data_IF_854394098727
#
_entry.id   IF_854394098727
#
_cell.length_a   1.000
_cell.length_b   1.000
_cell.length_c   1.000
_cell.angle_alpha   90.00
_cell.angle_beta   90.00
_cell.angle_gamma   90.00
#
_symmetry.space_group_name_H-M   'P 1'
#
loop_
_entity.id
_entity.type
_entity.pdbx_description
1 polymer ?
#
# COMPACT_ATOMS: atom_id res chain seq x y z
N UNK A 1 -17.33 4.45 -34.92
CA UNK A 1 -16.09 4.98 -34.85
C UNK A 1 -16.33 3.87 -33.34
N UNK A 2 -15.13 2.97 -33.42
CA UNK A 2 -14.60 2.16 -32.02
C UNK A 2 -13.86 3.16 -31.26
N UNK A 3 -14.46 3.37 -29.59
CA UNK A 3 -13.46 3.42 -29.12
C UNK A 3 -12.78 2.34 -28.14
N UNK A 4 -11.64 2.89 -28.42
CA UNK A 4 -11.09 1.74 -27.75
C UNK A 4 -10.97 2.10 -26.17
N UNK A 5 -11.76 0.73 -25.80
CA UNK A 5 -11.26 0.55 -24.24
C UNK A 5 -9.68 0.61 -24.01
N UNK A 6 -10.34 2.23 -23.13
CA UNK A 6 -9.00 2.68 -21.73
C UNK A 6 -9.57 1.88 -20.84
N UNK A 7 -8.93 1.17 -20.34
CA UNK A 7 -8.91 0.51 -18.39
C UNK A 7 -9.19 1.87 -17.64
N UNK A 8 -10.23 2.75 -16.93
CA UNK A 8 -9.79 3.25 -16.12
C UNK A 8 -9.05 2.42 -14.74
N UNK A 9 -10.25 1.37 -14.45
CA UNK A 9 -8.85 0.72 -13.56
C UNK A 9 -7.94 -0.76 -14.34
N UNK A 10 -7.08 -0.76 -13.99
CA UNK A 10 -6.47 -1.46 -14.52
C UNK A 10 -6.71 -3.10 -14.38
N UNK A 11 -6.34 -4.16 -15.11
CA UNK A 11 -6.62 -5.42 -14.58
C UNK A 11 -5.81 -5.70 -13.60
N UNK A 12 -6.25 -6.65 -12.76
CA UNK A 12 -5.36 -7.57 -11.71
C UNK A 12 -4.16 -7.81 -11.67
N UNK A 13 -3.79 -8.19 -13.33
CA UNK A 13 -2.47 -8.84 -13.54
C UNK A 13 -1.65 -7.49 -13.99
N UNK A 14 -1.67 -6.34 -14.01
CA UNK A 14 -1.34 -5.01 -14.53
C UNK A 14 -1.02 -4.98 -12.74
N UNK A 15 -2.40 -4.93 -12.13
CA UNK A 15 -2.50 -4.20 -10.64
C UNK A 15 -1.16 -4.92 -10.07
N UNK A 16 -1.49 -6.21 -9.78
CA UNK A 16 -0.23 -7.23 -9.31
C UNK A 16 1.51 -7.11 -9.84
N UNK A 17 1.50 -6.67 -10.65
CA UNK A 17 2.97 -6.46 -11.27
C UNK A 17 3.08 -5.13 -11.24
N UNK A 18 2.54 -4.29 -10.63
CA UNK A 18 3.13 -2.98 -10.36
C UNK A 18 3.42 -2.98 -8.85
N UNK A 19 2.36 -3.65 -8.37
CA UNK A 19 2.37 -3.92 -6.77
C UNK A 19 3.87 -4.46 -6.79
N UNK A 20 3.81 -5.43 -7.39
CA UNK A 20 5.26 -6.58 -7.02
C UNK A 20 6.80 -5.39 -7.33
N UNK A 21 6.33 -5.03 -8.06
CA UNK A 21 7.44 -3.84 -8.69
C UNK A 21 8.04 -2.62 -7.62
N UNK A 22 6.71 -2.00 -7.05
CA UNK A 22 6.85 -1.13 -5.99
C UNK A 22 7.37 -1.75 -4.86
N UNK A 23 7.32 -2.70 -4.28
CA UNK A 23 7.24 -3.85 -3.30
C UNK A 23 8.70 -4.06 -3.20
N UNK A 24 9.42 -4.91 -4.39
CA UNK A 24 10.58 -5.07 -4.64
C UNK A 24 11.49 -4.44 -4.44
N UNK A 25 11.18 -2.92 -5.03
CA UNK A 25 12.14 -1.78 -4.94
C UNK A 25 12.16 -0.74 -3.74
N UNK A 26 10.99 -1.12 -2.87
CA UNK A 26 10.98 -0.52 -1.23
C UNK A 26 11.82 -1.29 -0.61
N UNK A 27 11.52 -2.71 -0.92
CA UNK A 27 12.62 -3.59 -0.05
C UNK A 27 13.28 -3.69 -0.40
N UNK A 28 14.25 -3.10 -1.08
CA UNK A 28 15.30 -3.15 -2.02
C UNK A 28 16.54 -1.89 -1.43
N UNK A 29 15.68 -0.99 -1.45
CA UNK A 29 15.95 0.70 -1.04
C UNK A 29 16.35 0.40 0.54
N UNK A 30 17.46 1.11 0.80
CA UNK A 30 18.23 1.03 2.36
C UNK A 30 18.00 2.90 2.61
N UNK A 31 18.06 3.47 1.70
CA UNK A 31 17.63 5.46 2.07
C UNK A 31 16.11 5.46 1.98
N UNK A 32 15.77 6.74 2.34
CA UNK A 32 14.25 7.15 1.84
C UNK A 32 14.41 7.45 1.03
N UNK A 33 12.71 8.00 0.66
CA UNK A 33 12.87 8.18 -0.92
C UNK A 33 11.24 8.79 -0.60
N UNK A 34 11.13 9.47 -1.81
CA UNK A 34 9.77 10.63 -2.07
C UNK A 34 8.82 9.36 -2.70
N UNK A 35 7.84 9.96 -2.66
CA UNK A 35 6.47 9.74 -3.71
C UNK A 35 6.41 9.44 -4.71
N UNK A 36 7.13 10.53 -5.47
CA UNK A 36 7.74 10.65 -6.86
C UNK A 36 8.61 9.18 -6.99
N UNK A 37 9.49 8.85 -6.21
CA UNK A 37 10.45 7.83 -6.51
C UNK A 37 9.55 6.38 -6.68
N UNK A 38 8.54 6.12 -5.75
CA UNK A 38 7.47 5.34 -5.96
C UNK A 38 6.66 5.07 -7.07
N UNK A 39 5.76 6.19 -7.54
CA UNK A 39 5.61 6.20 -9.06
C UNK A 39 6.64 5.83 -10.08
N UNK A 40 8.11 6.48 -9.78
CA UNK A 40 9.29 5.87 -10.49
C UNK A 40 9.10 4.03 -11.13
N UNK A 41 9.14 3.44 -9.48
CA UNK A 41 9.36 2.20 -9.19
C UNK A 41 8.02 1.75 -10.41
N UNK A 42 6.65 1.97 -9.85
CA UNK A 42 5.53 1.51 -10.39
C UNK A 42 5.88 1.41 -11.97
N UNK A 43 6.37 2.34 -12.98
CA UNK A 43 6.36 2.54 -14.23
C UNK A 43 7.51 1.56 -14.55
N UNK A 44 8.23 1.29 -13.60
CA UNK A 44 9.28 -0.03 -14.25
C UNK A 44 8.31 -1.61 -14.14
N UNK A 45 7.37 -1.35 -13.73
CA UNK A 45 6.99 -2.86 -13.55
C UNK A 45 6.36 -3.47 -15.24
N UNK A 46 6.74 -4.80 -15.57
CA UNK A 46 6.64 -5.31 -16.71
C UNK A 46 5.21 -5.69 -16.86
N UNK A 47 4.85 -4.97 -17.94
CA UNK A 47 3.00 -4.75 -18.18
C UNK A 47 2.63 -6.29 -19.20
N UNK A 48 1.82 -6.98 -18.83
CA UNK A 48 1.60 -8.15 -19.61
C UNK A 48 1.48 -7.40 -20.93
N UNK A 49 1.90 -8.44 -22.08
CA UNK A 49 1.40 -7.73 -23.71
C UNK A 49 0.48 -7.58 -23.84
N UNK A 50 -0.12 -8.25 -23.47
CA UNK A 50 -1.53 -8.32 -23.54
C UNK A 50 -2.65 -7.05 -23.82
N UNK A 51 -2.21 -6.65 -22.43
CA UNK A 51 -2.45 -5.25 -21.83
C UNK A 51 -1.62 -4.15 -22.08
N UNK A 52 -0.16 -3.62 -22.93
CA UNK A 52 0.27 -3.18 -22.81
C UNK A 52 -0.16 -1.42 -23.45
N UNK A 53 -1.17 -1.96 -24.66
CA UNK A 53 -1.66 -0.76 -25.32
C UNK A 53 -3.17 -0.38 -24.76
N UNK A 54 -3.33 -0.98 -23.81
CA UNK A 54 -4.69 -0.47 -23.11
C UNK A 54 -4.27 -0.22 -21.83
N UNK A 55 -3.02 -0.03 -21.27
CA UNK A 55 -3.16 0.86 -20.24
C UNK A 55 -2.06 1.81 -20.30
N UNK A 56 -2.16 2.91 -20.08
CA UNK A 56 -1.41 4.19 -20.73
C UNK A 56 -0.62 4.51 -19.66
N UNK A 57 0.51 5.19 -19.50
CA UNK A 57 1.16 6.00 -18.82
C UNK A 57 0.52 6.43 -17.29
N UNK A 58 -0.45 7.07 -17.85
CA UNK A 58 -1.07 7.96 -16.53
C UNK A 58 -1.60 7.23 -15.60
N UNK A 59 -2.53 6.08 -16.22
CA UNK A 59 -2.99 5.33 -15.28
C UNK A 59 -2.13 4.18 -14.40
N UNK A 60 -0.84 3.93 -14.94
CA UNK A 60 0.18 3.75 -14.20
C UNK A 60 0.59 4.61 -12.91
N UNK A 61 0.72 5.81 -13.58
CA UNK A 61 1.34 6.95 -11.98
C UNK A 61 0.35 6.76 -11.34
N UNK A 62 -1.33 6.89 -11.38
CA UNK A 62 -2.21 6.82 -10.71
C UNK A 62 -2.80 5.75 -9.61
N UNK A 63 -1.95 4.62 -10.33
CA UNK A 63 -1.87 3.42 -9.79
C UNK A 63 -0.71 3.25 -8.81
N UNK A 64 0.54 4.02 -9.22
CA UNK A 64 1.32 4.02 -8.06
C UNK A 64 1.53 5.00 -7.11
N UNK A 65 0.47 5.98 -7.24
CA UNK A 65 0.15 7.07 -6.23
C UNK A 65 -0.83 6.34 -5.21
N UNK A 66 -1.84 6.01 -5.30
CA UNK A 66 -2.72 4.95 -4.80
C UNK A 66 -1.92 3.94 -4.00
N UNK A 67 -0.96 3.20 -4.47
CA UNK A 67 -0.40 2.14 -3.76
C UNK A 67 0.65 2.58 -2.56
N UNK A 68 1.31 4.16 -2.88
CA UNK A 68 1.91 4.96 -2.17
C UNK A 68 0.93 5.22 -0.66
N UNK A 69 -0.08 5.59 -1.00
CA UNK A 69 -0.99 6.63 -0.37
C UNK A 69 -1.51 5.06 0.51
N UNK A 70 -1.73 3.93 0.32
CA UNK A 70 -1.98 2.52 0.87
C UNK A 70 -0.84 2.36 1.66
N UNK A 71 0.17 2.01 1.27
CA UNK A 71 1.00 1.31 2.13
C UNK A 71 1.64 2.50 3.14
N UNK A 72 1.30 3.82 2.87
CA UNK A 72 1.01 5.14 3.92
C UNK A 72 0.44 5.08 4.94
N UNK A 73 -1.22 4.65 4.39
CA UNK A 73 -2.48 4.28 5.73
C UNK A 73 -1.93 3.37 6.45
N UNK A 74 -1.68 2.22 5.67
CA UNK A 74 -1.15 1.22 6.69
C UNK A 74 -0.49 0.72 7.42
N UNK A 75 0.43 2.08 7.84
CA UNK A 75 1.73 2.47 7.96
C UNK A 75 3.09 1.31 7.40
N UNK A 76 3.01 1.27 6.46
CA UNK A 76 3.82 0.31 6.11
C UNK A 76 5.42 1.32 5.82
N UNK A 77 5.20 2.20 5.62
CA UNK A 77 5.96 3.75 5.21
C UNK A 77 5.71 4.86 6.02
N UNK A 78 7.03 5.22 6.65
CA UNK A 78 6.45 6.10 7.66
C UNK A 78 7.34 7.64 7.37
N UNK A 79 6.60 8.82 7.31
CA UNK A 79 7.48 9.97 7.16
C UNK A 79 8.80 10.45 7.95
N UNK A 80 9.47 10.82 7.15
CA UNK A 80 11.17 11.77 7.78
C UNK A 80 10.71 12.62 8.33
N UNK A 81 10.20 12.82 9.56
CA UNK A 81 10.40 14.04 10.01
C UNK A 81 10.87 15.12 9.30
N UNK A 82 10.49 16.39 9.08
CA UNK A 82 10.79 17.68 8.81
C UNK A 82 11.32 17.74 7.08
N UNK A 83 10.87 16.51 6.29
CA UNK A 83 10.94 16.09 4.86
C UNK A 83 9.99 15.92 4.40
N UNK A 84 10.11 15.62 2.96
CA UNK A 84 9.37 15.13 2.24
C UNK A 84 9.48 13.79 1.53
N UNK A 85 10.44 13.16 2.46
CA UNK A 85 11.09 11.27 2.59
C UNK A 85 10.30 10.36 3.13
N UNK A 86 10.48 9.30 2.79
CA UNK A 86 9.43 8.51 3.43
C UNK A 86 10.51 7.00 3.80
N UNK A 87 10.48 6.48 4.29
CA UNK A 87 11.02 4.97 4.82
C UNK A 87 10.40 3.89 5.21
N UNK A 88 10.67 2.73 4.89
CA UNK A 88 10.27 1.62 5.04
C UNK A 88 9.87 1.57 6.49
N UNK A 89 8.59 0.81 7.10
CA UNK A 89 8.97 0.38 8.44
C UNK A 89 9.71 -1.17 8.88
N UNK A 90 10.36 -0.83 9.49
CA UNK A 90 11.89 -1.85 10.46
C UNK A 90 10.64 -3.32 10.56
N UNK A 91 11.21 -4.53 10.74
CA UNK A 91 10.53 -5.30 11.30
C UNK A 91 10.21 -5.54 12.92
N UNK A 92 11.41 -4.32 13.50
CA UNK A 92 10.96 -4.31 14.77
C UNK A 92 9.45 -3.35 14.90
N UNK A 93 9.35 -2.40 14.23
CA UNK A 93 8.70 -1.63 14.14
C UNK A 93 7.45 -2.59 13.84
N UNK A 94 7.23 -3.19 12.84
CA UNK A 94 5.98 -3.82 12.07
C UNK A 94 5.98 -5.09 13.85
N UNK A 95 6.82 -5.36 14.08
CA UNK A 95 5.76 -6.69 15.67
C UNK A 95 5.56 -5.50 16.30
N UNK A 96 6.03 -4.21 16.95
CA UNK A 96 5.87 -3.66 17.56
C UNK A 96 4.01 -3.06 17.61
N UNK A 97 3.73 -2.86 16.40
CA UNK A 97 2.68 -2.38 15.48
C UNK A 97 1.02 -3.50 15.72
N UNK A 98 2.13 -4.63 15.78
CA UNK A 98 1.10 -6.08 15.52
C UNK A 98 0.81 -6.14 17.41
N UNK A 99 1.68 -6.33 18.21
CA UNK A 99 1.40 -6.50 19.44
C UNK A 99 0.81 -5.53 20.41
N UNK A 100 0.96 -4.12 19.46
CA UNK A 100 0.03 -2.95 20.14
C UNK A 100 -1.88 -3.38 19.80
N UNK A 101 -1.64 -3.93 18.50
CA UNK A 101 -2.72 -4.20 17.74
C UNK A 101 -3.74 -5.31 18.42
N UNK A 102 -3.14 -6.39 18.70
CA UNK A 102 -3.53 -7.37 19.25
C UNK A 102 -3.62 -7.18 20.80
N UNK A 103 -3.29 -5.97 22.03
CA UNK A 103 -3.43 -5.75 22.82
C UNK A 103 -4.99 -4.92 22.52
N UNK A 104 -4.81 -3.87 22.10
CA UNK A 104 -6.25 -3.52 21.92
C UNK A 104 -7.53 -4.23 21.42
N UNK A 105 -7.26 -4.97 20.41
CA UNK A 105 -8.42 -6.25 20.58
C UNK A 105 -9.01 -6.82 21.69
N UNK A 106 -8.05 -7.49 22.53
CA UNK A 106 -8.11 -8.11 23.91
C UNK A 106 -8.86 -7.19 24.76
N UNK A 107 -8.80 -5.92 25.01
CA UNK A 107 -9.59 -4.61 25.54
C UNK A 107 -10.51 -4.57 25.61
N UNK A 108 -11.17 -4.67 23.97
CA UNK A 108 -12.17 -4.23 23.01
C UNK A 108 -13.08 -5.75 23.50
N UNK A 109 -12.49 -6.71 23.28
CA UNK A 109 -12.92 -8.08 23.47
C UNK A 109 -13.61 -7.95 24.89
N UNK A 110 -12.59 -7.98 25.94
CA UNK A 110 -12.73 -7.81 27.65
C UNK A 110 -14.05 -6.75 27.60
N UNK A 111 -13.65 -5.66 27.17
CA UNK A 111 -14.76 -4.82 27.59
C UNK A 111 -16.49 -5.17 26.71
N UNK A 112 -16.37 -5.84 25.80
CA UNK A 112 -17.65 -6.77 25.40
C UNK A 112 -18.04 -7.52 26.53
N UNK A 113 -17.60 -8.34 26.46
CA UNK A 113 -18.06 -9.42 27.86
C UNK A 113 -18.13 -9.01 28.86
N UNK A 114 -17.99 -7.88 29.22
CA UNK A 114 -18.39 -7.41 30.35
C UNK A 114 -19.30 -6.57 29.93
N UNK A 115 -19.49 -5.83 29.00
CA UNK A 115 -20.92 -5.24 29.11
C UNK A 115 -22.15 -6.09 28.85
N UNK A 116 -21.90 -7.47 27.95
CA UNK A 116 -22.71 -8.36 27.89
C UNK A 116 -23.41 -8.84 29.20
N UNK A 117 -22.39 -9.10 30.33
CA UNK A 117 -22.81 -9.53 31.16
C UNK A 117 -23.41 -8.62 32.32
N UNK A 118 -23.46 -7.57 31.87
CA UNK A 118 -23.79 -6.19 32.98
C UNK A 118 -25.65 -6.47 31.76
N UNK A 119 -25.65 -6.58 31.10
CA UNK A 119 -26.99 -6.45 30.21
C UNK A 119 -27.78 -7.57 30.52
N UNK A 120 -26.95 -8.75 31.06
CA UNK A 120 -28.03 -9.98 30.95
C UNK A 120 -28.25 -10.18 32.56
N UNK A 121 -28.22 -9.51 33.28
CA UNK A 121 -28.15 -9.45 34.83
C UNK A 121 -29.56 -8.13 35.04
#
# INVERSE_FOLDING_TARGET
MEEKEVFKVPPKEVQQAVIDRVLMRIEARRSSFTREDVISFAKEAQIPTIYAEAVSPAVIEDLGGRIFSRLLVNGMLIPVKGTNYYRKITEEEMQAAKKAYLAAQEEVNQEAQNGEKTVLN
#
